data_IF_743370939979
#
_entry.id   IF_743370939979
#
_cell.length_a   1.000
_cell.length_b   1.000
_cell.length_c   1.000
_cell.angle_alpha   90.00
_cell.angle_beta   90.00
_cell.angle_gamma   90.00
#
_symmetry.space_group_name_H-M   'P 1'
#
loop_
_entity.id
_entity.type
_entity.pdbx_description
1 polymer ?
#
# COMPACT_ATOMS: atom_id res chain seq x y z
N UNK A 1 -47.44 -23.55 14.99
CA UNK A 1 -47.53 -23.81 13.79
C UNK A 1 -47.03 -22.59 13.29
N UNK A 2 -46.12 -22.04 12.48
CA UNK A 2 -46.65 -20.60 11.71
C UNK A 2 -46.80 -20.75 10.53
N UNK A 3 -48.08 -20.04 10.21
CA UNK A 3 -48.83 -20.20 9.18
C UNK A 3 -48.15 -19.41 7.96
N UNK A 4 -48.30 -20.31 6.88
CA UNK A 4 -47.91 -19.69 5.37
C UNK A 4 -48.08 -17.84 5.33
N UNK A 5 -49.23 -17.30 5.51
CA UNK A 5 -49.62 -15.92 5.58
C UNK A 5 -48.05 -15.64 6.71
N UNK A 6 -47.79 -16.17 7.69
CA UNK A 6 -46.69 -14.90 8.51
C UNK A 6 -45.29 -14.64 7.35
N UNK A 7 -45.01 -15.68 6.50
CA UNK A 7 -44.16 -15.41 6.06
C UNK A 7 -43.98 -14.65 5.03
N UNK A 8 -44.73 -14.85 4.19
CA UNK A 8 -45.54 -13.66 3.29
C UNK A 8 -45.05 -11.80 3.78
N UNK A 9 -45.86 -12.12 5.01
CA UNK A 9 -45.79 -10.74 5.46
C UNK A 9 -44.39 -10.31 5.67
N UNK A 10 -43.64 -11.40 6.32
CA UNK A 10 -42.29 -10.84 6.64
C UNK A 10 -41.40 -10.68 5.24
N UNK A 11 -41.71 -11.44 4.31
CA UNK A 11 -40.82 -11.28 2.89
C UNK A 11 -40.88 -10.30 2.62
N UNK A 12 -42.79 -9.75 2.18
CA UNK A 12 -42.96 -8.53 1.66
C UNK A 12 -42.20 -7.00 2.72
N UNK A 13 -42.32 -7.45 3.71
CA UNK A 13 -41.73 -6.36 4.78
C UNK A 13 -40.38 -5.83 4.72
N UNK A 14 -39.78 -7.08 4.78
CA UNK A 14 -38.17 -7.36 4.44
C UNK A 14 -38.09 -6.69 2.51
N UNK A 15 -38.73 -6.67 1.68
CA UNK A 15 -38.32 -6.33 -0.04
C UNK A 15 -38.41 -4.76 0.27
N UNK A 16 -39.77 -4.15 1.59
CA UNK A 16 -40.24 -2.87 1.10
C UNK A 16 -38.73 -1.90 2.20
N UNK A 17 -38.37 -2.53 3.03
CA UNK A 17 -37.59 -2.32 3.69
C UNK A 17 -36.42 -1.78 3.16
N UNK A 18 -36.00 -3.23 2.44
CA UNK A 18 -34.66 -3.03 1.76
C UNK A 18 -34.57 -1.72 0.44
N UNK A 19 -35.91 -1.45 -0.89
CA UNK A 19 -36.46 -1.08 -1.42
C UNK A 19 -36.29 1.12 -0.99
N UNK A 20 -36.82 0.62 0.23
CA UNK A 20 -36.78 1.97 1.52
C UNK A 20 -35.55 2.49 2.06
N UNK A 21 -34.51 2.00 1.73
CA UNK A 21 -33.97 2.12 2.72
C UNK A 21 -32.41 3.00 2.64
N UNK A 22 -32.80 3.96 1.31
CA UNK A 22 -31.73 5.21 1.12
C UNK A 22 -32.71 6.66 1.33
N UNK A 23 -34.82 6.12 1.69
CA UNK A 23 -35.00 7.64 1.95
C UNK A 23 -34.91 8.20 3.30
N UNK A 24 -35.37 9.22 3.29
CA UNK A 24 -35.34 9.50 5.05
C UNK A 24 -36.50 8.81 5.86
N UNK A 25 -36.29 9.08 7.26
CA UNK A 25 -37.12 7.92 8.07
C UNK A 25 -38.35 8.65 7.90
N UNK A 26 -38.98 9.84 7.57
CA UNK A 26 -40.32 10.24 7.75
C UNK A 26 -41.02 9.75 6.55
N UNK A 27 -40.33 9.41 5.13
CA UNK A 27 -41.12 9.15 4.22
C UNK A 27 -41.18 8.02 4.10
N UNK A 28 -39.82 6.91 4.27
CA UNK A 28 -40.11 6.03 4.89
C UNK A 28 -41.01 5.31 5.35
N UNK A 29 -41.28 5.97 6.87
CA UNK A 29 -42.20 5.65 7.45
C UNK A 29 -43.75 5.43 6.83
N UNK A 30 -43.95 6.67 6.16
CA UNK A 30 -45.49 6.93 5.40
C UNK A 30 -45.35 6.08 4.46
N UNK A 31 -44.27 5.56 3.38
CA UNK A 31 -44.59 4.64 2.37
C UNK A 31 -45.00 2.72 2.71
N UNK A 32 -44.26 2.74 4.34
CA UNK A 32 -44.61 1.74 4.74
C UNK A 32 -45.94 1.45 5.65
N UNK A 33 -46.22 2.80 5.54
CA UNK A 33 -47.92 2.93 5.99
C UNK A 33 -48.78 2.22 5.36
N UNK A 34 -48.52 3.27 3.96
CA UNK A 34 -49.44 3.14 2.64
C UNK A 34 -49.41 1.80 2.15
N UNK A 35 -47.99 0.79 2.32
CA UNK A 35 -48.29 -0.95 1.75
C UNK A 35 -48.67 -1.33 2.48
N UNK A 36 -49.32 -1.03 3.93
CA UNK A 36 -49.99 -1.50 4.63
C UNK A 36 -49.12 -3.03 5.53
N UNK A 37 -47.71 -2.59 5.42
CA UNK A 37 -46.67 -3.57 6.37
C UNK A 37 -45.94 -3.02 7.53
N UNK A 38 -47.23 -3.21 8.17
CA UNK A 38 -47.03 -3.10 10.11
C UNK A 38 -45.33 -4.03 10.33
N UNK A 39 -44.92 -3.33 11.31
CA UNK A 39 -43.74 -4.23 11.89
C UNK A 39 -44.14 -5.47 12.49
N UNK A 40 -43.71 -6.50 12.24
CA UNK A 40 -43.97 -7.76 12.83
C UNK A 40 -43.65 -7.91 14.24
N UNK A 41 -43.08 -6.80 15.13
CA UNK A 41 -42.94 -6.32 16.34
C UNK A 41 -44.28 -5.60 17.01
N UNK A 42 -44.77 -5.14 15.95
CA UNK A 42 -46.31 -4.09 17.20
C UNK A 42 -47.16 -5.38 16.91
N UNK A 43 -47.63 -6.81 16.31
CA UNK A 43 -48.73 -7.75 16.15
C UNK A 43 -48.38 -8.64 17.64
N UNK A 44 -47.40 -8.16 18.76
CA UNK A 44 -47.12 -9.01 19.91
C UNK A 44 -47.21 -8.12 20.99
N UNK A 45 -48.47 -6.93 21.01
CA UNK A 45 -49.03 -6.31 22.60
C UNK A 45 -50.38 -6.23 22.10
N UNK A 46 -50.93 -7.34 21.94
CA UNK A 46 -52.27 -7.06 21.39
C UNK A 46 -53.23 -7.73 22.38
N UNK A 47 -53.03 -9.04 22.78
CA UNK A 47 -53.57 -10.05 23.33
C UNK A 47 -53.60 -10.16 25.34
N UNK A 48 -53.82 -9.32 25.33
CA UNK A 48 -54.01 -9.36 27.01
C UNK A 48 -55.42 -8.32 27.68
N UNK A 49 -56.49 -8.75 27.46
CA UNK A 49 -57.32 -8.42 28.30
C UNK A 49 -58.70 -9.66 28.33
N UNK A 50 -59.04 -9.95 29.80
CA UNK A 50 -59.71 -11.00 30.21
C UNK A 50 -61.26 -10.98 29.87
N UNK A 51 -61.28 -12.79 29.64
CA UNK A 51 -62.53 -13.04 30.41
C UNK A 51 -63.85 -12.64 30.96
N UNK A 52 -64.69 -13.01 31.03
CA UNK A 52 -65.64 -13.28 31.13
C UNK A 52 -67.17 -13.19 30.70
N UNK A 53 -67.99 -13.77 30.21
CA UNK A 53 -69.15 -14.68 30.54
C UNK A 53 -70.07 -15.81 29.80
N UNK A 54 -70.49 -16.97 30.20
CA UNK A 54 -71.50 -17.71 30.29
C UNK A 54 -72.78 -16.97 29.26
N UNK A 55 -73.17 -18.01 28.60
CA UNK A 55 -74.74 -18.25 27.94
C UNK A 55 -75.13 -19.26 27.20
N UNK A 56 -75.95 -20.57 27.35
CA UNK A 56 -76.03 -21.45 26.50
C UNK A 56 -77.23 -20.99 25.60
N UNK A 57 -77.25 -21.84 24.12
CA UNK A 57 -78.52 -22.11 23.54
C UNK A 57 -77.88 -22.66 22.00
N UNK A 58 -78.97 -23.95 22.05
CA UNK A 58 -79.18 -24.21 20.52
C UNK A 58 -80.13 -24.08 19.91
N UNK A 59 -79.89 -23.55 18.66
CA UNK A 59 -81.01 -23.83 17.40
C UNK A 59 -80.26 -23.72 16.14
N UNK A 60 -80.87 -24.74 15.74
CA UNK A 60 -80.94 -25.58 14.17
C UNK A 60 -81.67 -24.63 13.23
N UNK A 61 -81.69 -24.55 12.03
CA UNK A 61 -82.28 -23.74 10.78
C UNK A 61 -82.19 -22.97 10.17
N UNK A 62 -81.82 -22.64 8.46
CA UNK A 62 -82.29 -22.97 7.81
C UNK A 62 -81.29 -22.07 6.17
N UNK A 63 -81.90 -23.50 5.69
CA UNK A 63 -81.52 -22.80 4.29
C UNK A 63 -82.19 -22.10 3.67
N UNK A 64 -81.66 -21.17 2.42
CA UNK A 64 -82.16 -20.56 1.18
C UNK A 64 -81.54 -19.06 0.93
N UNK A 65 -81.10 -18.87 -0.37
CA UNK A 65 -81.08 -17.75 -1.54
C UNK A 65 -81.24 -16.43 -0.88
N UNK A 66 -80.38 -15.90 -1.86
CA UNK A 66 -80.77 -14.83 -2.86
C UNK A 66 -79.36 -13.85 -3.57
N UNK A 67 -79.94 -14.41 -4.90
CA UNK A 67 -79.09 -13.34 -6.15
C UNK A 67 -79.59 -12.23 -5.83
N UNK A 68 -78.70 -11.39 -5.92
CA UNK A 68 -78.75 -9.56 -6.72
C UNK A 68 -77.32 -9.12 -5.90
N UNK A 69 -76.87 -8.81 -6.77
CA UNK A 69 -76.35 -7.09 -7.04
C UNK A 69 -74.97 -7.37 -7.69
N UNK A 70 -75.23 -7.25 -9.41
CA UNK A 70 -74.16 -7.61 -10.79
C UNK A 70 -74.97 -6.13 -11.04
N UNK A 71 -74.34 -5.37 -10.87
CA UNK A 71 -74.78 -3.67 -11.69
C UNK A 71 -74.50 -2.28 -10.98
N UNK A 72 -72.71 -2.48 -10.29
CA UNK A 72 -72.55 -0.89 -10.40
C UNK A 72 -70.50 -1.09 -10.23
N UNK A 73 -70.56 -2.36 -11.45
CA UNK A 73 -68.88 -2.24 -11.34
C UNK A 73 -68.51 -1.39 -12.59
N UNK A 74 -69.20 -0.59 -13.51
CA UNK A 74 -68.65 0.03 -14.50
C UNK A 74 -68.24 1.34 -14.18
N UNK A 75 -68.69 2.36 -12.98
CA UNK A 75 -68.52 3.46 -12.76
C UNK A 75 -67.37 3.27 -11.64
N UNK A 76 -66.59 2.45 -11.06
CA UNK A 76 -65.45 2.25 -10.17
C UNK A 76 -64.21 2.17 -10.87
N UNK A 77 -64.36 1.66 -12.16
CA UNK A 77 -62.78 1.70 -13.20
C UNK A 77 -62.49 2.95 -14.36
N UNK A 78 -63.62 3.98 -13.65
CA UNK A 78 -62.74 4.95 -14.39
C UNK A 78 -61.98 6.01 -13.60
N UNK A 79 -62.20 6.35 -11.88
CA UNK A 79 -61.46 6.64 -11.36
C UNK A 79 -60.37 6.11 -10.75
N UNK A 80 -60.52 4.30 -10.25
CA UNK A 80 -58.92 3.49 -10.28
C UNK A 80 -57.95 3.98 -11.46
N UNK A 81 -58.53 4.07 -13.05
CA UNK A 81 -57.67 5.08 -13.96
C UNK A 81 -56.63 6.40 -13.86
N UNK A 82 -57.82 7.35 -13.37
CA UNK A 82 -57.36 8.44 -13.08
C UNK A 82 -55.94 8.54 -11.66
N UNK A 83 -55.98 7.65 -10.45
CA UNK A 83 -55.21 7.72 -9.35
C UNK A 83 -54.20 6.87 -10.47
N UNK A 84 -54.21 5.84 -10.92
CA UNK A 84 -52.88 5.31 -11.33
C UNK A 84 -51.84 6.11 -12.41
N UNK A 85 -52.93 7.43 -12.87
CA UNK A 85 -51.55 8.09 -13.76
C UNK A 85 -51.37 9.47 -12.71
N UNK A 86 -51.82 9.45 -12.22
CA UNK A 86 -51.38 10.42 -10.70
C UNK A 86 -50.03 9.47 -9.96
N UNK A 87 -50.04 8.30 -9.75
CA UNK A 87 -49.02 7.46 -9.08
C UNK A 87 -48.06 7.59 -10.31
N UNK A 88 -48.03 7.24 -11.27
CA UNK A 88 -47.13 7.06 -12.20
C UNK A 88 -46.10 8.66 -12.43
N UNK A 89 -46.94 9.15 -12.88
CA UNK A 89 -46.40 11.14 -12.94
C UNK A 89 -46.12 11.27 -11.51
N UNK A 90 -46.29 10.78 -10.02
CA UNK A 90 -45.43 11.31 -8.57
C UNK A 90 -44.05 10.24 -8.71
N UNK A 91 -44.06 9.06 -9.43
CA UNK A 91 -42.86 8.42 -9.06
C UNK A 91 -42.13 8.91 -10.62
N UNK A 92 -42.08 9.17 -11.62
CA UNK A 92 -41.58 9.54 -12.49
C UNK A 92 -40.95 10.96 -12.04
N UNK A 93 -41.56 12.05 -11.21
CA UNK A 93 -40.92 13.23 -10.44
C UNK A 93 -40.13 12.78 -9.53
N UNK A 94 -40.59 11.75 -9.03
CA UNK A 94 -39.35 11.60 -7.83
C UNK A 94 -38.06 11.11 -8.08
N UNK A 95 -37.86 10.03 -9.20
CA UNK A 95 -36.88 9.46 -9.82
C UNK A 95 -36.32 11.24 -11.07
N UNK A 96 -36.96 11.86 -11.48
CA UNK A 96 -36.30 13.06 -12.05
C UNK A 96 -35.86 14.04 -10.88
N UNK A 97 -36.22 14.24 -9.79
CA UNK A 97 -35.29 14.58 -8.51
C UNK A 97 -34.28 13.64 -8.10
N UNK A 98 -34.23 12.77 -7.93
CA UNK A 98 -33.40 11.67 -7.41
C UNK A 98 -32.12 11.92 -8.02
N UNK A 99 -32.51 11.90 -10.21
CA UNK A 99 -31.52 11.92 -10.33
C UNK A 99 -30.55 13.16 -10.60
N UNK A 100 -31.07 14.17 -10.41
CA UNK A 100 -30.98 15.93 -10.28
C UNK A 100 -30.11 15.86 -9.25
N UNK A 101 -30.21 15.40 -8.23
CA UNK A 101 -29.53 15.20 -6.80
C UNK A 101 -28.27 14.51 -6.60
N UNK A 102 -28.63 13.38 -7.83
CA UNK A 102 -26.92 12.53 -7.71
C UNK A 102 -26.20 13.10 -8.96
N UNK A 103 -26.89 13.46 -9.92
CA UNK A 103 -26.09 14.90 -11.04
C UNK A 103 -25.17 16.09 -10.32
N UNK A 104 -25.89 16.53 -9.35
CA UNK A 104 -25.40 17.75 -8.44
C UNK A 104 -24.00 17.21 -7.80
N UNK A 105 -24.42 15.80 -6.94
CA UNK A 105 -23.44 15.11 -5.88
C UNK A 105 -21.97 14.78 -7.17
N UNK A 106 -22.08 13.99 -7.97
CA UNK A 106 -21.35 13.85 -9.45
C UNK A 106 -20.59 14.87 -9.29
N UNK A 107 -20.87 15.86 -9.89
CA UNK A 107 -20.38 17.02 -10.39
C UNK A 107 -19.00 17.92 -9.00
N UNK A 108 -20.10 17.55 -7.77
CA UNK A 108 -19.08 17.77 -6.58
C UNK A 108 -18.15 17.49 -6.70
N UNK A 109 -18.54 15.81 -6.38
CA UNK A 109 -16.82 14.84 -6.62
C UNK A 109 -15.94 14.72 -7.40
N UNK A 110 -16.71 15.20 -8.93
CA UNK A 110 -15.61 15.46 -9.42
C UNK A 110 -14.55 16.72 -9.54
N UNK A 111 -15.31 17.62 -9.26
CA UNK A 111 -14.19 18.69 -9.14
C UNK A 111 -13.60 18.80 -7.68
N UNK A 112 -13.94 18.07 -6.49
CA UNK A 112 -12.93 17.78 -5.22
C UNK A 112 -11.62 16.69 -6.28
N UNK A 113 -12.14 15.94 -6.79
CA UNK A 113 -10.96 14.80 -7.42
C UNK A 113 -10.16 16.05 -8.86
N UNK A 114 -10.39 16.72 -9.18
CA UNK A 114 -9.79 17.15 -9.70
C UNK A 114 -9.15 18.49 -9.26
N UNK A 115 -9.59 18.85 -7.93
CA UNK A 115 -8.93 19.74 -7.12
C UNK A 115 -7.65 19.15 -6.79
N UNK A 116 -7.91 17.65 -6.04
CA UNK A 116 -7.17 16.79 -5.37
C UNK A 116 -5.94 16.73 -6.60
N UNK A 117 -6.29 16.24 -7.73
CA UNK A 117 -4.92 15.73 -8.88
C UNK A 117 -4.34 17.14 -9.01
N UNK A 118 -4.85 18.41 -8.88
CA UNK A 118 -4.11 19.03 -9.33
C UNK A 118 -3.25 20.02 -8.02
N UNK A 119 -3.76 19.79 -6.72
CA UNK A 119 -2.75 19.81 -6.06
C UNK A 119 -1.01 18.78 -5.86
N UNK A 120 -1.73 17.49 -5.86
CA UNK A 120 -0.76 16.48 -5.71
C UNK A 120 0.23 16.88 -7.40
N UNK A 121 -0.28 17.36 -8.09
CA UNK A 121 0.52 17.85 -9.21
C UNK A 121 1.54 19.06 -8.80
N UNK A 122 1.17 19.95 -8.12
CA UNK A 122 1.75 21.02 -7.54
C UNK A 122 2.89 20.65 -6.58
N UNK A 123 2.55 19.98 -5.69
CA UNK A 123 3.55 19.04 -4.78
C UNK A 123 4.61 18.25 -5.73
N UNK A 124 4.33 17.69 -6.78
CA UNK A 124 5.40 16.82 -7.62
C UNK A 124 6.37 17.83 -7.77
N UNK A 125 5.77 19.09 -8.96
CA UNK A 125 6.66 20.27 -9.20
C UNK A 125 7.34 20.75 -8.05
N UNK A 126 6.64 21.15 -7.00
CA UNK A 126 7.57 21.45 -6.01
C UNK A 126 9.16 20.54 -5.42
N UNK A 127 8.58 19.36 -5.32
CA UNK A 127 9.28 18.35 -5.09
C UNK A 127 10.74 18.52 -6.06
N UNK A 128 10.53 18.24 -7.31
CA UNK A 128 11.31 17.93 -8.18
C UNK A 128 12.05 19.68 -8.67
N UNK A 129 11.65 20.69 -8.38
CA UNK A 129 12.34 21.92 -8.24
C UNK A 129 13.51 21.75 -7.17
N UNK A 130 12.77 21.55 -5.72
CA UNK A 130 13.73 21.33 -4.50
C UNK A 130 14.68 20.19 -4.96
N UNK A 131 14.59 19.15 -5.62
CA UNK A 131 15.80 18.52 -6.10
C UNK A 131 16.76 18.96 -7.18
N UNK A 132 16.22 20.01 -7.79
CA UNK A 132 17.25 20.69 -9.17
C UNK A 132 18.13 21.36 -8.05
N UNK A 133 17.34 21.80 -7.39
CA UNK A 133 18.27 22.90 -6.39
C UNK A 133 19.03 22.43 -5.50
N UNK A 134 18.86 21.30 -5.09
CA UNK A 134 20.44 20.45 -3.99
C UNK A 134 21.27 20.08 -5.18
N UNK A 135 20.77 19.67 -6.39
CA UNK A 135 22.03 19.32 -7.39
C UNK A 135 22.87 20.47 -7.50
N UNK A 136 22.44 21.88 -8.19
CA UNK A 136 22.77 23.34 -8.07
C UNK A 136 23.49 23.48 -6.87
N UNK A 137 23.73 23.45 -6.28
CA UNK A 137 23.82 23.65 -4.78
C UNK A 137 25.00 22.54 -4.62
N UNK A 138 24.91 21.58 -5.20
CA UNK A 138 26.29 20.47 -4.34
C UNK A 138 27.37 20.37 -5.80
N UNK A 139 26.73 20.69 -6.82
CA UNK A 139 27.64 20.94 -8.35
C UNK A 139 28.71 22.48 -8.26
N UNK A 140 27.94 23.18 -7.35
CA UNK A 140 28.61 24.91 -6.82
C UNK A 140 29.80 24.55 -5.68
N UNK A 141 28.78 23.57 -4.32
CA UNK A 141 29.99 23.02 -3.47
C UNK A 141 31.47 22.41 -4.06
N UNK A 142 30.76 21.55 -5.15
CA UNK A 142 32.49 20.60 -5.28
C UNK A 142 33.06 21.42 -6.24
N UNK A 143 32.77 22.79 -7.10
CA UNK A 143 33.16 23.16 -8.23
C UNK A 143 34.08 24.49 -7.00
N UNK A 144 33.64 24.77 -5.77
CA UNK A 144 34.56 25.38 -4.30
C UNK A 144 35.63 24.56 -4.08
N UNK A 145 34.88 23.50 -3.93
CA UNK A 145 36.29 22.95 -3.32
C UNK A 145 37.30 22.11 -3.89
N UNK A 146 36.85 22.15 -5.72
CA UNK A 146 38.31 21.56 -6.63
C UNK A 146 38.97 23.12 -6.51
N UNK A 147 38.34 24.46 -6.10
CA UNK A 147 39.10 25.90 -6.48
C UNK A 147 39.97 25.74 -4.86
N UNK A 148 39.03 25.56 -3.98
CA UNK A 148 40.42 25.54 -2.69
C UNK A 148 41.57 24.40 -2.50
N UNK A 149 41.34 23.57 -3.56
CA UNK A 149 42.17 22.53 -3.28
C UNK A 149 43.13 23.10 -4.50
N UNK A 150 42.88 23.58 -5.45
CA UNK A 150 44.00 24.12 -6.48
C UNK A 150 44.70 25.41 -5.65
N UNK A 151 44.16 26.36 -4.93
CA UNK A 151 44.38 27.64 -4.49
C UNK A 151 45.27 27.21 -3.06
N UNK A 152 45.38 25.64 -2.33
CA UNK A 152 45.82 25.39 -1.43
C UNK A 152 47.48 24.80 -1.66
N UNK A 153 47.61 24.06 -3.29
CA UNK A 153 48.46 23.26 -3.91
C UNK A 153 48.94 24.18 -4.61
N UNK A 154 48.71 25.80 -5.52
CA UNK A 154 49.23 26.69 -5.37
C UNK A 154 50.16 27.66 -4.28
N UNK A 155 49.55 27.44 -2.69
CA UNK A 155 50.12 28.24 -2.02
C UNK A 155 51.64 26.87 -1.23
N UNK A 156 51.17 26.08 -1.46
CA UNK A 156 52.10 24.79 -1.19
C UNK A 156 53.73 25.15 -1.93
N UNK A 157 53.06 24.96 -3.28
CA UNK A 157 54.31 25.50 -4.08
C UNK A 157 54.47 26.57 -4.00
N UNK A 158 54.43 27.99 -3.48
CA UNK A 158 54.70 29.09 -3.05
C UNK A 158 55.76 28.87 -1.86
N UNK A 159 55.38 28.15 -0.86
CA UNK A 159 56.14 27.94 0.59
C UNK A 159 57.20 26.92 0.47
N UNK A 160 57.03 26.48 -0.77
CA UNK A 160 58.29 25.24 -0.85
C UNK A 160 58.82 25.73 -1.55
N UNK A 161 58.80 27.01 -2.17
CA UNK A 161 60.08 27.38 -2.77
C UNK A 161 60.43 28.24 -2.03
N UNK A 162 60.02 28.93 -1.38
CA UNK A 162 60.63 30.07 -0.49
C UNK A 162 61.20 28.98 1.11
N UNK A 163 60.68 28.02 1.50
CA UNK A 163 61.56 27.49 2.81
C UNK A 163 62.55 26.79 2.65
N UNK A 164 63.48 26.71 1.30
CA UNK A 164 64.55 25.74 0.84
C UNK A 164 66.08 26.26 1.80
N UNK A 165 65.68 27.17 2.23
CA UNK A 165 66.76 27.78 3.21
C UNK A 165 66.73 28.27 4.87
N UNK A 166 65.27 27.54 5.57
CA UNK A 166 65.87 27.43 6.87
C UNK A 166 64.81 26.49 7.28
N UNK A 167 65.17 25.01 7.82
CA UNK A 167 64.48 24.78 9.45
C UNK A 167 65.53 23.51 9.79
N UNK A 168 66.26 23.70 10.98
CA UNK A 168 66.00 22.33 11.57
C UNK A 168 64.60 22.27 12.28
N UNK A 169 64.24 20.90 12.20
CA UNK A 169 63.79 19.94 13.80
C UNK A 169 62.98 21.14 14.57
N UNK A 170 61.47 21.31 14.90
CA UNK A 170 60.69 20.76 15.90
C UNK A 170 59.27 20.61 15.32
N UNK A 171 58.93 19.62 15.28
CA UNK A 171 57.29 19.21 14.73
C UNK A 171 56.61 19.29 16.02
N UNK A 172 55.36 19.31 16.38
CA UNK A 172 54.14 18.81 17.04
C UNK A 172 53.03 18.78 15.82
N UNK A 173 52.78 17.21 16.67
CA UNK A 173 51.30 16.65 16.17
C UNK A 173 50.27 17.42 15.34
N UNK A 174 50.83 17.20 13.84
CA UNK A 174 49.93 17.06 12.76
C UNK A 174 49.42 16.26 12.25
N UNK A 175 49.49 15.12 13.32
CA UNK A 175 49.02 13.81 12.78
C UNK A 175 47.49 13.52 13.11
N UNK A 176 46.54 14.61 14.12
CA UNK A 176 44.99 14.54 14.47
C UNK A 176 44.44 15.11 13.36
N UNK A 177 44.19 15.97 12.23
CA UNK A 177 43.87 16.58 11.67
C UNK A 177 43.04 16.08 10.48
N UNK A 178 44.40 14.62 10.17
CA UNK A 178 44.38 13.81 9.14
C UNK A 178 43.02 12.79 8.81
N UNK A 179 42.06 12.87 9.89
CA UNK A 179 41.33 11.96 9.99
C UNK A 179 39.45 12.69 10.07
N UNK A 180 39.36 13.40 10.01
CA UNK A 180 38.23 13.95 9.62
C UNK A 180 37.71 13.68 8.15
N UNK A 181 36.76 13.06 7.64
CA UNK A 181 36.10 13.52 6.42
C UNK A 181 34.55 14.19 6.19
N UNK A 182 34.85 15.00 5.01
CA UNK A 182 33.93 16.26 4.92
C UNK A 182 32.49 15.81 5.50
N UNK A 183 32.20 14.77 4.79
CA UNK A 183 30.82 14.31 4.64
C UNK A 183 30.47 13.28 6.10
N UNK A 184 31.16 12.84 6.26
CA UNK A 184 31.25 11.59 7.47
C UNK A 184 31.86 11.89 8.75
N UNK A 185 32.41 13.16 9.03
CA UNK A 185 32.73 13.48 10.16
C UNK A 185 34.25 12.87 10.68
N UNK A 186 34.21 12.57 12.20
CA UNK A 186 35.64 12.26 12.63
C UNK A 186 35.54 10.62 12.55
N UNK A 187 37.15 10.05 12.29
CA UNK A 187 37.16 8.93 12.00
C UNK A 187 37.20 7.91 13.79
N UNK A 188 35.68 7.48 14.66
CA UNK A 188 35.99 6.64 15.06
C UNK A 188 36.52 5.69 15.40
N UNK A 189 37.01 4.42 14.32
CA UNK A 189 38.47 3.71 14.46
C UNK A 189 38.52 3.42 13.11
N UNK A 190 39.98 2.89 12.95
CA UNK A 190 39.94 2.83 11.55
C UNK A 190 40.60 1.26 11.83
N UNK A 191 39.87 0.36 10.87
CA UNK A 191 40.10 -0.87 11.30
C UNK A 191 40.78 -1.75 9.86
N UNK A 192 41.60 -1.05 9.15
CA UNK A 192 42.46 -0.97 8.06
C UNK A 192 41.69 -1.72 6.84
N UNK A 193 40.57 -2.48 7.17
CA UNK A 193 40.02 -2.91 6.11
C UNK A 193 38.51 -2.17 5.84
N UNK A 194 38.51 -1.30 6.75
CA UNK A 194 36.94 -0.13 6.61
C UNK A 194 37.47 0.50 8.02
N UNK A 195 36.44 1.46 7.97
CA UNK A 195 36.43 3.11 8.74
C UNK A 195 35.40 3.03 9.41
N UNK A 196 34.93 3.51 11.02
CA UNK A 196 34.24 3.68 11.90
C UNK A 196 33.47 5.30 11.75
N UNK A 197 32.39 5.61 11.49
CA UNK A 197 32.03 7.00 11.61
C UNK A 197 30.74 7.06 12.73
N UNK A 198 31.01 8.30 12.77
CA UNK A 198 29.57 8.69 13.43
C UNK A 198 28.93 9.96 12.83
N UNK A 199 27.67 9.79 12.10
CA UNK A 199 27.72 10.43 11.28
C UNK A 199 25.85 11.32 11.77
N UNK A 200 25.42 12.24 11.15
CA UNK A 200 23.94 12.81 11.21
C UNK A 200 23.09 12.14 10.28
N UNK A 201 21.72 11.84 10.68
CA UNK A 201 20.74 11.15 9.93
C UNK A 201 20.72 11.83 8.63
N UNK A 202 20.47 13.33 8.50
CA UNK A 202 20.27 13.72 7.62
C UNK A 202 21.43 14.19 6.92
N UNK A 203 23.31 13.52 6.69
CA UNK A 203 24.31 13.85 5.88
C UNK A 203 24.10 12.55 5.32
N UNK A 204 23.47 11.34 5.78
CA UNK A 204 23.24 10.10 5.22
C UNK A 204 22.12 10.12 4.61
N UNK A 205 21.10 10.56 4.32
CA UNK A 205 20.32 11.01 3.31
C UNK A 205 20.27 11.82 2.20
N UNK A 206 21.92 12.59 2.29
CA UNK A 206 22.30 12.95 0.69
C UNK A 206 23.71 12.05 -0.06
N UNK A 207 23.76 10.95 1.05
CA UNK A 207 24.44 9.89 0.06
C UNK A 207 23.94 9.22 -0.70
N UNK A 208 24.78 8.74 -2.48
CA UNK A 208 23.67 7.86 -3.22
C UNK A 208 23.35 6.83 -3.17
N UNK A 209 22.55 5.92 -2.86
CA UNK A 209 22.03 4.78 -2.96
C UNK A 209 23.81 4.11 -4.30
N UNK A 210 23.77 2.90 -3.82
CA UNK A 210 24.50 2.14 -4.99
C UNK A 210 23.50 1.29 -6.35
N UNK A 211 23.44 1.35 -7.28
CA UNK A 211 22.43 1.19 -8.20
C UNK A 211 22.18 -0.34 -8.35
N UNK A 212 22.72 -1.14 -7.31
CA UNK A 212 22.14 -2.12 -7.27
C UNK A 212 21.82 -2.93 -6.18
N UNK A 213 21.65 -2.02 -5.48
CA UNK A 213 20.48 -2.27 -4.26
C UNK A 213 19.48 -2.93 -4.23
N UNK A 214 18.79 -3.89 -3.25
CA UNK A 214 17.35 -3.83 -3.25
C UNK A 214 16.76 -2.92 -3.61
N UNK A 215 15.49 -2.84 -4.31
CA UNK A 215 14.68 -1.50 -4.42
C UNK A 215 14.24 -1.08 -2.90
N UNK A 216 14.40 0.20 -2.85
CA UNK A 216 13.63 1.12 -1.86
C UNK A 216 12.26 1.22 -1.60
N UNK A 217 11.66 0.64 -0.82
CA UNK A 217 10.16 0.60 -0.42
C UNK A 217 10.01 1.54 0.59
N UNK A 218 9.50 2.83 0.47
CA UNK A 218 8.67 3.87 1.48
C UNK A 218 7.92 2.81 2.51
N UNK A 219 6.85 2.04 1.85
CA UNK A 219 6.14 1.83 3.25
C UNK A 219 6.79 0.83 4.06
N UNK A 220 7.95 0.09 3.58
CA UNK A 220 8.71 -0.75 4.60
C UNK A 220 9.41 0.28 5.30
N UNK A 221 9.81 0.67 5.40
CA UNK A 221 10.63 1.86 6.12
C UNK A 221 9.77 2.91 7.08
N UNK A 222 8.36 3.01 6.35
CA UNK A 222 7.56 3.33 7.86
C UNK A 222 6.79 2.02 8.69
N UNK A 223 6.90 1.36 8.29
CA UNK A 223 6.62 -0.12 9.07
C UNK A 223 7.75 -0.20 10.18
N UNK A 224 8.81 -0.33 9.47
CA UNK A 224 9.90 -0.14 10.23
C UNK A 224 10.09 1.07 11.35
N UNK A 225 9.96 2.05 11.29
CA UNK A 225 9.99 2.82 12.28
C UNK A 225 8.64 3.17 13.43
N UNK A 226 7.64 2.93 12.54
CA UNK A 226 6.90 2.68 13.62
C UNK A 226 7.00 1.40 14.60
N UNK A 227 7.06 0.51 14.35
CA UNK A 227 7.90 -0.53 15.28
C UNK A 227 8.82 -0.48 16.00
N UNK A 228 10.20 0.75 15.46
CA UNK A 228 11.26 1.19 15.91
C UNK A 228 10.84 2.24 16.97
N UNK A 229 9.86 3.04 16.74
CA UNK A 229 9.46 4.27 17.54
C UNK A 229 8.99 3.37 19.39
N UNK A 230 8.60 2.53 19.22
CA UNK A 230 8.38 1.58 20.33
C UNK A 230 9.43 1.30 21.11
N UNK A 231 10.39 0.65 20.97
CA UNK A 231 11.61 0.15 21.21
C UNK A 231 12.96 1.29 20.76
N UNK A 232 12.90 2.53 20.88
CA UNK A 232 13.68 3.21 20.51
C UNK A 232 15.08 3.45 21.73
N UNK A 233 14.34 3.23 22.86
CA UNK A 233 14.89 2.98 23.95
C UNK A 233 16.48 2.12 23.51
N UNK A 234 16.15 0.87 23.02
CA UNK A 234 17.19 -0.25 22.44
C UNK A 234 18.16 0.70 21.71
N UNK A 235 18.51 1.74 21.21
CA UNK A 235 19.21 2.24 20.24
C UNK A 235 19.18 2.13 18.47
N UNK A 236 19.72 2.06 17.41
CA UNK A 236 19.07 1.78 16.57
C UNK A 236 20.07 0.11 15.96
N UNK A 237 19.26 -0.84 15.74
CA UNK A 237 19.87 -2.20 15.45
C UNK A 237 20.34 -2.01 14.20
N UNK A 238 21.85 -2.75 13.60
CA UNK A 238 22.71 -2.85 13.06
C UNK A 238 23.23 -1.24 12.41
N UNK A 239 24.09 -2.02 11.44
CA UNK A 239 25.31 -0.55 10.58
C UNK A 239 24.85 -0.26 9.43
N UNK A 240 24.76 1.11 9.18
CA UNK A 240 24.76 1.80 7.70
C UNK A 240 26.31 1.40 7.15
N UNK A 241 26.32 0.64 5.89
CA UNK A 241 27.35 0.21 5.44
C UNK A 241 27.61 1.41 3.84
N UNK A 242 28.43 2.06 4.20
CA UNK A 242 29.03 2.94 2.75
C UNK A 242 30.14 2.20 2.09
N UNK A 243 30.14 2.64 0.90
CA UNK A 243 31.46 2.55 0.10
C UNK A 243 32.10 3.73 -0.24
N UNK A 244 33.37 3.97 -0.03
CA UNK A 244 34.45 5.09 -0.47
C UNK A 244 34.95 4.74 -1.72
N UNK A 245 34.62 5.24 -2.82
CA UNK A 245 35.96 5.16 -3.96
C UNK A 245 36.92 5.72 -4.07
N UNK A 246 38.28 6.14 -4.90
CA UNK A 246 39.14 6.73 -5.04
C UNK A 246 39.32 8.05 -4.60
N UNK A 247 38.08 8.76 -5.45
CA UNK A 247 38.00 9.98 -5.73
C UNK A 247 37.00 10.96 -4.37
N UNK A 248 36.47 9.98 -3.53
CA UNK A 248 36.72 10.12 -2.30
C UNK A 248 34.71 10.29 -2.11
N UNK A 249 33.96 9.82 -3.25
CA UNK A 249 32.62 9.60 -3.93
C UNK A 249 32.19 8.75 -3.04
N UNK A 250 31.38 8.78 -1.90
CA UNK A 250 30.25 7.81 -1.40
C UNK A 250 29.09 7.16 -1.58
N UNK A 251 28.87 5.68 -1.36
CA UNK A 251 27.47 4.86 -2.08
C UNK A 251 26.88 4.41 -0.75
N UNK A 252 25.73 4.24 -0.35
CA UNK A 252 25.41 3.55 0.37
C UNK A 252 25.21 1.81 -0.27
N UNK A 253 25.69 0.98 0.31
CA UNK A 253 25.96 -0.27 0.15
C UNK A 253 25.02 -1.46 0.81
N UNK A 254 24.70 -0.72 2.55
CA UNK A 254 23.45 -1.70 2.74
C UNK A 254 22.93 -0.64 3.87
N UNK A 255 21.67 -0.93 4.25
CA UNK A 255 20.96 0.01 5.13
C UNK A 255 20.09 1.11 4.72
N UNK A 256 19.75 1.13 3.65
CA UNK A 256 19.15 1.94 2.80
C UNK A 256 17.61 1.93 3.34
N UNK A 257 16.90 0.77 3.54
CA UNK A 257 15.52 0.93 4.50
C UNK A 257 15.72 2.18 5.79
N UNK A 258 17.06 1.57 6.59
CA UNK A 258 17.71 1.83 7.70
C UNK A 258 17.37 3.44 7.89
N UNK A 259 17.70 4.12 6.32
CA UNK A 259 17.96 5.91 5.94
C UNK A 259 16.60 5.80 6.03
N UNK A 260 16.08 5.37 5.44
CA UNK A 260 14.25 5.83 5.36
C UNK A 260 13.76 5.74 6.60
N UNK A 261 14.55 5.15 7.09
CA UNK A 261 13.10 5.04 8.26
C UNK A 261 13.79 6.01 9.45
N UNK A 262 14.58 6.51 9.69
CA UNK A 262 15.85 7.20 10.00
C UNK A 262 14.67 8.82 10.12
N UNK A 263 14.87 8.78 8.29
CA UNK A 263 14.14 10.02 8.04
C UNK A 263 12.45 10.25 8.52
N UNK A 264 12.00 8.93 8.62
CA UNK A 264 10.39 9.03 9.46
C UNK A 264 10.66 8.82 10.62
N UNK A 265 11.59 8.48 10.81
CA UNK A 265 11.79 8.84 12.64
C UNK A 265 12.07 10.21 13.45
N UNK A 266 12.89 10.67 12.42
CA UNK A 266 13.28 12.50 12.65
C UNK A 266 12.08 13.22 12.73
N UNK A 267 11.11 13.11 11.97
CA UNK A 267 9.70 13.42 11.74
C UNK A 267 8.95 13.33 13.11
N UNK A 268 8.56 11.93 13.55
CA UNK A 268 7.72 11.40 14.16
C UNK A 268 8.48 11.65 15.79
N UNK A 269 9.83 11.80 16.14
CA UNK A 269 10.00 11.11 17.32
C UNK A 269 10.79 12.55 18.01
N UNK A 270 10.07 12.99 19.35
CA UNK A 270 11.03 13.88 20.15
C UNK A 270 12.63 13.48 20.46
N UNK A 271 13.24 14.80 20.13
CA UNK A 271 15.07 15.01 20.03
C UNK A 271 15.04 13.99 20.90
N UNK A 272 14.41 14.37 22.43
CA UNK A 272 14.94 13.87 23.23
C UNK A 272 15.66 12.95 24.28
N UNK A 273 14.66 11.40 23.10
CA UNK A 273 14.81 10.11 22.92
C UNK A 273 16.15 9.52 22.29
N UNK A 274 16.67 9.86 20.98
CA UNK A 274 17.55 9.71 20.04
C UNK A 274 18.20 10.40 19.51
N UNK A 275 19.65 10.31 20.01
CA UNK A 275 20.96 11.37 18.98
C UNK A 275 20.94 11.19 17.54
N UNK A 276 20.20 11.46 16.73
CA UNK A 276 19.35 11.22 15.48
C UNK A 276 21.37 12.32 14.80
N UNK A 277 22.05 13.27 15.69
CA UNK A 277 23.92 13.18 15.07
C UNK A 277 24.68 12.18 15.36
N UNK A 278 24.51 11.55 15.63
CA UNK A 278 25.27 9.79 15.92
C UNK A 278 25.12 8.84 15.36
N UNK A 279 24.91 8.23 14.07
CA UNK A 279 24.32 7.12 13.61
C UNK A 279 25.67 6.66 13.04
N UNK A 280 25.72 5.10 14.10
CA UNK A 280 27.07 4.72 13.40
C UNK A 280 27.24 3.64 11.72
N UNK A 281 28.58 4.25 11.24
CA UNK A 281 28.40 4.12 9.83
C UNK A 281 29.88 3.22 9.46
N UNK A 282 29.63 1.94 8.52
CA UNK A 282 30.89 1.73 8.47
C UNK A 282 31.13 1.79 7.07
N UNK A 283 32.85 2.36 6.42
CA UNK A 283 32.92 2.99 5.74
C UNK A 283 34.23 2.18 4.78
N UNK A 284 33.82 1.56 3.66
CA UNK A 284 34.32 0.49 2.96
C UNK A 284 35.46 1.35 1.83
N UNK A 285 36.61 1.19 2.25
CA UNK A 285 37.71 2.26 1.49
C UNK A 285 37.59 1.13 0.10
N UNK A 286 37.69 1.82 -1.62
CA UNK A 286 38.27 0.68 -2.12
C UNK A 286 39.64 0.57 -2.39
N UNK A 287 40.14 -0.62 -2.16
CA UNK A 287 41.11 -1.27 -2.14
C UNK A 287 41.46 -1.16 -3.23
N UNK A 288 43.25 -0.83 -3.70
CA UNK A 288 44.07 -1.42 -4.73
C UNK A 288 43.56 -0.83 -6.05
N UNK A 289 43.46 -1.19 -7.24
CA UNK A 289 43.09 -1.14 -8.39
C UNK A 289 42.11 -1.63 -9.16
N UNK A 290 41.16 -2.30 -8.21
CA UNK A 290 39.95 -2.59 -8.63
C UNK A 290 39.10 -1.27 -9.13
N UNK A 291 38.09 -1.92 -9.85
CA UNK A 291 37.07 -1.38 -10.40
C UNK A 291 36.26 -1.00 -9.61
N UNK A 292 35.76 0.13 -9.24
CA UNK A 292 34.53 0.57 -8.40
C UNK A 292 33.27 -0.27 -8.03
N UNK A 293 32.75 -0.06 -8.98
CA UNK A 293 31.40 -1.41 -9.74
C UNK A 293 31.70 -2.52 -8.74
N UNK A 294 32.96 -2.75 -9.36
CA UNK A 294 33.11 -4.49 -8.73
C UNK A 294 33.96 -4.73 -7.41
N UNK A 295 34.38 -3.95 -6.71
CA UNK A 295 34.33 -3.93 -5.54
C UNK A 295 33.46 -3.73 -4.20
N UNK A 296 32.22 -2.69 -4.30
CA UNK A 296 31.15 -2.54 -3.83
C UNK A 296 30.37 -3.45 -4.04
N UNK A 297 30.21 -4.29 -5.54
CA UNK A 297 29.48 -5.39 -5.90
C UNK A 297 29.67 -6.70 -4.72
N UNK A 298 30.99 -6.87 -4.97
CA UNK A 298 31.52 -7.72 -4.09
C UNK A 298 31.20 -8.07 -2.25
N UNK A 299 31.38 -6.41 -1.41
CA UNK A 299 31.23 -6.04 -0.35
C UNK A 299 29.74 -6.35 -0.22
N UNK A 300 28.40 -5.88 -1.76
CA UNK A 300 27.49 -5.92 -1.23
C UNK A 300 26.96 -7.78 -1.32
N UNK A 301 27.69 -8.25 -2.16
CA UNK A 301 27.39 -9.77 -2.06
C UNK A 301 27.22 -10.29 -0.39
N UNK A 302 28.45 -10.09 -0.01
CA UNK A 302 29.48 -10.61 1.37
C UNK A 302 28.64 -10.52 2.75
N UNK A 303 27.94 -8.89 2.44
CA UNK A 303 27.28 -8.75 3.91
C UNK A 303 26.04 -9.17 3.75
N UNK A 304 25.17 -9.03 2.16
CA UNK A 304 23.87 -9.51 1.99
C UNK A 304 24.08 -11.87 2.19
N UNK A 305 25.23 -12.20 2.14
CA UNK A 305 25.44 -13.83 2.31
C UNK A 305 24.73 -14.02 4.03
N UNK A 306 24.90 -13.57 5.17
CA UNK A 306 24.39 -13.12 5.79
C UNK A 306 23.01 -13.18 6.19
N UNK A 307 22.23 -12.51 4.99
CA UNK A 307 20.63 -12.70 4.86
C UNK A 307 20.00 -12.74 3.54
N UNK A 308 19.47 -13.74 3.53
CA UNK A 308 19.33 -14.39 1.65
C UNK A 308 18.79 -13.52 1.31
N UNK A 309 19.13 -12.74 0.16
CA UNK A 309 18.81 -12.06 -0.72
C UNK A 309 18.01 -12.70 -1.69
N UNK A 310 16.74 -12.35 -2.45
CA UNK A 310 16.36 -13.17 -3.14
C UNK A 310 17.28 -13.05 -4.76
N UNK A 311 17.10 -14.06 -5.22
CA UNK A 311 17.73 -14.40 -6.22
C UNK A 311 17.65 -13.94 -7.47
N UNK A 312 16.36 -12.94 -7.77
CA UNK A 312 16.12 -12.13 -8.82
C UNK A 312 16.96 -10.43 -8.86
N UNK A 313 17.56 -10.22 -6.85
CA UNK A 313 17.72 -9.46 -6.67
C UNK A 313 19.22 -9.15 -6.55
N UNK A 314 19.91 -10.45 -7.19
CA UNK A 314 21.09 -10.70 -7.16
C UNK A 314 22.13 -9.78 -8.06
N UNK A 315 23.47 -9.13 -8.13
CA UNK A 315 23.78 -8.63 -9.23
C UNK A 315 24.66 -9.64 -9.90
N UNK A 316 24.09 -9.40 -11.63
CA UNK A 316 24.70 -10.73 -12.75
C UNK A 316 23.59 -11.92 -12.36
N UNK A 317 22.92 -12.08 -12.14
CA UNK A 317 22.00 -13.32 -11.94
C UNK A 317 20.64 -12.86 -12.94
N UNK A 318 19.86 -11.81 -12.84
CA UNK A 318 18.75 -11.81 -13.52
C UNK A 318 19.31 -10.51 -14.46
N UNK A 319 18.92 -11.07 -15.96
CA UNK A 319 18.99 -9.81 -16.74
C UNK A 319 18.42 -8.25 -16.68
N UNK A 320 18.72 -6.87 -16.71
CA UNK A 320 18.12 -5.76 -15.90
C UNK A 320 16.99 -5.66 -16.85
N UNK A 321 16.58 -6.00 -17.93
CA UNK A 321 15.09 -6.00 -18.55
C UNK A 321 14.24 -7.36 -18.23
N UNK A 322 14.26 -8.48 -17.61
CA UNK A 322 13.91 -8.94 -17.19
C UNK A 322 13.28 -8.56 -15.48
N UNK A 323 14.62 -8.10 -15.02
CA UNK A 323 14.41 -7.75 -13.57
C UNK A 323 13.14 -6.44 -13.31
N UNK A 324 13.45 -5.54 -14.18
CA UNK A 324 11.89 -4.43 -14.49
C UNK A 324 11.07 -4.97 -15.11
N UNK A 325 10.89 -5.93 -15.83
CA UNK A 325 9.15 -6.65 -15.99
C UNK A 325 9.09 -7.05 -15.00
N UNK A 326 9.91 -8.05 -14.04
CA UNK A 326 9.27 -8.73 -12.84
C UNK A 326 8.58 -7.92 -11.77
N UNK A 327 9.97 -6.68 -11.77
CA UNK A 327 9.11 -5.81 -10.62
C UNK A 327 7.99 -4.88 -10.95
N UNK A 328 8.06 -4.18 -12.09
CA UNK A 328 6.93 -3.46 -12.21
C UNK A 328 5.86 -4.48 -12.10
N UNK A 329 5.95 -5.53 -12.81
CA UNK A 329 4.67 -6.34 -13.13
C UNK A 329 3.85 -6.89 -11.68
N UNK A 330 4.87 -7.46 -10.66
CA UNK A 330 4.41 -7.67 -9.39
C UNK A 330 3.51 -6.88 -8.90
N UNK A 331 4.45 -5.22 -8.85
CA UNK A 331 4.10 -4.18 -8.34
C UNK A 331 2.51 -3.89 -8.90
N UNK A 332 2.56 -4.21 -10.02
CA UNK A 332 0.66 -3.51 -10.18
C UNK A 332 0.31 -4.82 -10.10
N UNK A 333 0.43 -5.87 -9.90
CA UNK A 333 -0.50 -7.07 -9.15
C UNK A 333 -0.64 -6.67 -8.04
N UNK A 334 0.31 -5.99 -7.27
CA UNK A 334 -0.22 -5.55 -5.40
C UNK A 334 -0.89 -4.50 -5.79
N UNK A 335 -1.27 -3.23 -6.37
CA UNK A 335 -1.92 -2.38 -6.48
C UNK A 335 -3.20 -2.64 -6.63
N UNK A 336 -3.63 -3.81 -7.79
CA UNK A 336 -5.09 -4.51 -8.05
C UNK A 336 -5.10 -5.22 -7.41
N UNK A 337 -4.49 -5.41 -5.99
CA UNK A 337 -5.14 -6.51 -5.32
C UNK A 337 -4.10 -6.29 -3.65
N UNK A 338 -3.95 -4.86 -2.75
CA UNK A 338 -3.41 -4.23 -2.16
C UNK A 338 -4.03 -5.48 -0.28
N UNK A 339 -4.99 -5.61 -0.59
CA UNK A 339 -5.37 -6.61 0.36
C UNK A 339 -5.16 -8.07 0.57
N UNK A 340 -4.38 -8.68 -0.56
CA UNK A 340 -3.95 -10.00 -1.16
C UNK A 340 -2.57 -10.05 -1.13
N UNK A 341 -1.93 -8.66 -0.52
CA UNK A 341 -0.32 -8.76 -0.33
C UNK A 341 -0.60 -8.72 0.78
N UNK A 342 0.72 -9.17 1.79
CA UNK A 342 1.12 -9.31 2.98
C UNK A 342 2.47 -8.24 3.07
N UNK A 343 3.04 -7.83 3.97
CA UNK A 343 4.01 -7.11 3.93
C UNK A 343 5.65 -8.46 4.70
N UNK A 344 4.75 -8.92 5.28
CA UNK A 344 5.56 -10.55 5.59
C UNK A 344 5.89 -11.40 4.85
N UNK A 345 7.30 -11.83 4.82
CA UNK A 345 8.32 -13.37 3.84
C UNK A 345 7.30 -14.49 4.37
N UNK A 346 6.85 -14.10 5.33
CA UNK A 346 6.36 -15.54 6.05
C UNK A 346 4.91 -15.33 5.90
N UNK A 347 3.98 -14.81 5.00
CA UNK A 347 2.17 -14.65 4.88
C UNK A 347 1.79 -16.27 4.69
N UNK A 348 0.56 -15.91 5.49
CA UNK A 348 0.00 -17.86 4.76
C UNK A 348 -0.87 -17.33 4.16
N UNK A 349 -1.34 -18.27 2.94
CA UNK A 349 -2.23 -18.15 2.47
C UNK A 349 -3.74 -17.51 2.82
N UNK A 350 -4.39 -16.53 1.97
CA UNK A 350 -4.17 -16.79 0.43
C UNK A 350 -3.10 -15.33 0.29
N UNK A 351 -2.53 -14.89 0.94
CA UNK A 351 -1.77 -13.94 0.83
C UNK A 351 -0.68 -13.53 0.26
N UNK A 352 0.32 -13.61 -0.69
CA UNK A 352 1.14 -12.80 -1.42
C UNK A 352 2.10 -12.14 -0.85
N UNK A 353 3.45 -12.46 -0.55
CA UNK A 353 4.23 -11.35 -0.30
C UNK A 353 5.12 -10.87 -1.57
N UNK A 354 4.59 -10.09 -1.90
CA UNK A 354 6.03 -9.08 -3.06
C UNK A 354 7.28 -9.47 -3.45
N UNK A 355 7.86 -9.57 -2.22
CA UNK A 355 9.90 -9.84 -2.96
C UNK A 355 9.61 -11.45 -3.14
N UNK A 356 8.89 -12.57 -2.00
CA UNK A 356 8.53 -13.89 -2.59
C UNK A 356 7.86 -14.34 -4.31
N UNK A 357 6.86 -13.63 -4.62
CA UNK A 357 6.54 -13.38 -5.66
C UNK A 357 7.09 -13.14 -6.81
N UNK A 358 8.32 -12.01 -6.71
CA UNK A 358 9.23 -11.24 -7.97
C UNK A 358 10.57 -12.83 -7.40
N UNK A 359 10.91 -13.33 -6.65
CA UNK A 359 11.53 -14.48 -7.01
C UNK A 359 11.75 -16.03 -7.33
N UNK A 360 9.58 -16.31 -7.25
CA UNK A 360 9.42 -17.00 -7.52
C UNK A 360 8.85 -16.79 -9.18
N UNK A 361 8.34 -15.84 -9.74
CA UNK A 361 8.31 -15.45 -11.27
C UNK A 361 9.83 -15.88 -11.89
N UNK A 362 10.74 -14.92 -11.22
CA UNK A 362 12.33 -15.04 -11.52
C UNK A 362 12.51 -16.39 -11.76
N UNK A 363 12.92 -17.56 -10.63
CA UNK A 363 13.43 -18.67 -10.43
C UNK A 363 12.62 -19.74 -11.45
N UNK A 364 11.16 -19.82 -11.52
CA UNK A 364 10.21 -20.50 -12.40
C UNK A 364 10.58 -20.56 -13.70
N UNK A 365 11.60 -19.01 -14.17
CA UNK A 365 11.70 -18.63 -15.46
C UNK A 365 10.66 -18.06 -16.41
N UNK A 366 9.43 -17.95 -15.72
CA UNK A 366 8.21 -17.23 -16.16
C UNK A 366 9.13 -16.17 -17.55
N UNK A 367 9.59 -15.13 -17.35
CA UNK A 367 9.90 -14.46 -18.54
C UNK A 367 10.25 -15.50 -19.79
N UNK A 368 11.37 -15.99 -20.08
CA UNK A 368 11.63 -16.87 -20.62
C UNK A 368 10.31 -18.15 -21.48
N UNK A 369 10.12 -18.58 -20.68
CA UNK A 369 8.88 -19.62 -20.93
C UNK A 369 7.49 -18.94 -21.98
N UNK A 370 7.09 -17.95 -21.34
CA UNK A 370 6.01 -17.39 -21.91
C UNK A 370 6.22 -16.16 -22.76
N UNK A 371 7.80 -15.95 -23.04
CA UNK A 371 8.20 -14.84 -24.06
C UNK A 371 7.53 -13.37 -23.81
N UNK A 372 7.62 -13.53 -22.22
CA UNK A 372 7.36 -11.90 -21.83
C UNK A 372 7.92 -10.93 -21.51
N UNK A 373 7.79 -10.09 -22.46
CA UNK A 373 8.39 -9.12 -22.68
C UNK A 373 8.56 -7.04 -22.35
N UNK A 374 7.38 -7.62 -21.21
CA UNK A 374 6.55 -6.26 -20.94
C UNK A 374 6.02 -6.09 -19.81
N UNK A 375 5.93 -5.10 -18.76
CA UNK A 375 5.40 -5.61 -17.30
C UNK A 375 3.86 -5.67 -17.83
N UNK A 376 3.39 -4.88 -18.43
CA UNK A 376 1.97 -5.37 -18.81
C UNK A 376 1.66 -6.45 -18.98
N UNK A 377 2.13 -7.46 -19.69
CA UNK A 377 1.99 -7.93 -20.23
C UNK A 377 2.37 -9.29 -19.73
N UNK A 378 3.04 -9.23 -18.53
CA UNK A 378 3.16 -10.31 -17.11
C UNK A 378 2.22 -10.11 -16.08
N UNK A 379 1.69 -8.97 -15.93
CA UNK A 379 0.35 -8.62 -15.16
C UNK A 379 -0.83 -9.39 -15.86
N UNK A 380 -1.05 -8.94 -17.19
CA UNK A 380 -2.35 -10.11 -17.95
C UNK A 380 -1.74 -11.83 -17.81
N UNK A 381 -0.46 -11.91 -18.08
CA UNK A 381 -0.37 -13.61 -18.15
C UNK A 381 -0.79 -14.20 -16.45
N UNK A 382 -0.45 -13.48 -15.69
CA UNK A 382 -0.89 -13.30 -13.79
C UNK A 382 -2.39 -13.04 -13.75
N UNK A 383 -2.95 -12.22 -14.31
CA UNK A 383 -4.41 -12.59 -14.55
C UNK A 383 -4.84 -13.74 -14.55
N UNK A 384 -4.76 -14.20 -15.92
CA UNK A 384 -4.98 -15.17 -16.92
C UNK A 384 -4.69 -16.53 -15.76
N UNK A 385 -3.82 -16.60 -15.26
CA UNK A 385 -3.32 -18.22 -13.95
C UNK A 385 -3.96 -17.73 -12.76
N UNK A 386 -4.72 -16.91 -12.18
CA UNK A 386 -5.70 -16.16 -11.78
C UNK A 386 -7.01 -17.04 -11.61
N UNK A 387 -7.70 -16.28 -13.00
CA UNK A 387 -8.98 -16.75 -13.58
C UNK A 387 -8.72 -18.61 -13.88
N UNK A 388 -8.04 -19.19 -14.26
CA UNK A 388 -7.17 -20.32 -14.18
C UNK A 388 -7.18 -21.19 -12.49
N UNK A 389 -6.77 -20.61 -11.74
CA UNK A 389 -6.77 -21.29 -10.32
C UNK A 389 -8.16 -20.73 -9.80
N UNK A 390 -8.99 -19.91 -10.20
CA UNK A 390 -10.56 -19.70 -9.68
C UNK A 390 -11.25 -20.88 -10.17
N UNK A 391 -11.23 -21.03 -11.52
CA UNK A 391 -11.73 -22.18 -11.85
C UNK A 391 -11.60 -23.66 -11.30
N UNK A 392 -9.77 -24.08 -10.88
CA UNK A 392 -9.43 -24.85 -10.21
C UNK A 392 -10.12 -24.77 -8.72
N UNK A 393 -10.05 -24.60 -7.91
CA UNK A 393 -11.19 -24.24 -6.87
C UNK A 393 -12.55 -24.14 -6.65
N UNK A 394 -13.01 -23.84 -7.57
CA UNK A 394 -14.50 -24.02 -7.85
C UNK A 394 -15.28 -25.93 -7.69
N UNK A 395 -13.97 -26.16 -7.78
CA UNK A 395 -13.99 -28.48 -6.99
C UNK A 395 -13.98 -28.39 -6.05
N UNK A 396 -14.79 -29.27 -5.72
CA UNK A 396 -14.92 -29.84 -4.15
C UNK A 396 -13.89 -30.34 -4.09
N UNK A 397 -12.99 -31.17 -4.72
CA UNK A 397 -12.10 -31.78 -4.26
C UNK A 397 -10.68 -30.66 -3.61
N UNK A 398 -10.73 -29.62 -4.68
CA UNK A 398 -9.54 -28.80 -4.66
C UNK A 398 -9.89 -27.75 -3.06
N UNK A 399 -11.12 -27.37 -2.92
CA UNK A 399 -11.54 -26.79 -1.97
C UNK A 399 -11.27 -27.24 -0.59
N UNK A 400 -10.82 -28.59 -0.51
CA UNK A 400 -10.99 -29.44 1.10
C UNK A 400 -9.18 -29.37 1.02
N UNK A 401 -8.40 -28.95 0.15
CA UNK A 401 -6.88 -28.83 0.13
C UNK A 401 -6.42 -27.40 0.76
N UNK A 402 -7.70 -26.50 0.81
CA UNK A 402 -6.90 -24.99 1.35
C UNK A 402 -7.74 -24.70 2.61
N UNK A 403 -7.25 -24.16 3.74
CA UNK A 403 -7.91 -23.64 4.53
C UNK A 403 -9.12 -23.03 4.27
N UNK A 404 -10.79 -23.40 4.85
CA UNK A 404 -11.98 -22.38 4.70
C UNK A 404 -11.55 -20.90 4.79
N UNK A 405 -10.76 -20.56 5.51
CA UNK A 405 -10.39 -18.96 5.84
C UNK A 405 -9.95 -18.38 4.85
N UNK A 406 -8.68 -19.29 4.09
CA UNK A 406 -8.39 -18.96 3.33
C UNK A 406 -9.08 -18.64 1.83
N UNK A 407 -9.93 -19.94 1.89
CA UNK A 407 -10.65 -19.61 0.03
C UNK A 407 -11.78 -18.71 0.52
N UNK A 408 -12.37 -18.71 1.80
CA UNK A 408 -13.52 -17.33 1.32
C UNK A 408 -12.94 -15.84 0.77
N UNK A 409 -11.62 -15.71 2.31
CA UNK A 409 -10.76 -14.77 1.22
C UNK A 409 -10.44 -14.23 0.03
N UNK A 410 -9.84 -15.60 -1.14
CA UNK A 410 -9.78 -15.53 -1.79
C UNK A 410 -10.92 -15.26 -2.70
N UNK A 411 -12.08 -15.78 -2.52
CA UNK A 411 -13.08 -15.76 -3.17
C UNK A 411 -13.91 -13.96 -2.81
N UNK A 412 -13.61 -13.65 -1.92
CA UNK A 412 -14.45 -11.96 -1.52
C UNK A 412 -13.19 -11.41 -2.40
N UNK A 413 -12.14 -11.29 -2.71
CA UNK A 413 -11.06 -10.55 -3.66
C UNK A 413 -10.78 -10.84 -4.85
N UNK A 414 -11.41 -12.01 -5.20
CA UNK A 414 -11.43 -12.69 -6.66
C UNK A 414 -10.04 -12.61 -6.90
N UNK A 415 -8.81 -13.62 -6.25
CA UNK A 415 -7.36 -14.00 -5.70
C UNK A 415 -7.31 -15.02 -5.35
N UNK A 416 -7.08 -15.75 -6.54
CA UNK A 416 -6.39 -17.23 -5.96
C UNK A 416 -4.87 -17.52 -5.92
N UNK A 417 -4.39 -16.75 -6.75
CA UNK A 417 -2.74 -17.32 -6.72
C UNK A 417 -1.92 -17.29 -6.07
N UNK A 418 -2.43 -16.85 -4.37
CA UNK A 418 -1.92 -16.90 -3.21
C UNK A 418 -2.34 -18.43 -2.67
N UNK A 419 -3.12 -19.31 -3.20
CA UNK A 419 -3.61 -20.57 -2.42
C UNK A 419 -2.71 -21.27 -2.85
N UNK A 420 -1.85 -21.54 -3.68
CA UNK A 420 -1.15 -22.84 -4.19
C UNK A 420 -0.37 -22.37 -5.23
N UNK A 421 1.17 -22.60 -5.29
CA UNK A 421 2.01 -22.13 -5.98
C UNK A 421 1.90 -22.57 -7.62
N UNK A 422 1.60 -23.89 -7.70
CA UNK A 422 1.87 -24.63 -8.69
C UNK A 422 1.70 -23.54 -10.16
N UNK A 423 0.69 -22.77 -10.14
CA UNK A 423 0.39 -22.45 -11.24
C UNK A 423 2.11 -21.39 -12.00
N UNK A 424 3.22 -21.05 -11.45
CA UNK A 424 4.07 -20.84 -12.18
C UNK A 424 4.90 -21.54 -12.88
N UNK A 425 4.42 -22.87 -12.95
CA UNK A 425 5.14 -23.83 -13.78
C UNK A 425 4.02 -24.54 -14.50
N UNK A 426 3.08 -23.58 -14.87
CA UNK A 426 2.07 -24.04 -15.98
C UNK A 426 2.72 -23.52 -17.34
#
# INVERSE_FOLDING_TARGET
>A
MNSIGGYFGALRWKAANALTSTLPEEEKNQLLEKLGSHSPLDARNNDNHENDHDDSTATAISSTDINKEEEEEDASASAANELSHSIEEAIAYAKAQEAARYEERWEEEKEALIAEAEEAARRRIQSDLEIQRRQLAFEAWKKNLEKETQQQQEQEQQSTAATSLSISSTQPDEAILRDHHPILGPVVADLGSKRIHLVPSRALAAIPVWKKQRIYRHDRAKSMAKDKLKTLNLGLPGVIGVFEAKDGSLKIIDGQHRIGMLKVLEEKAAADHFDFDKILVEVYPQMGDQKEDVHARDLFIEVNKAEPVKLVDLPGVAKASDRKVINEGADRLMDKYPDMFSPSQRCRAPHLNIDNLRDALFASNVIQRNNIKTPKALEQWMMGQNELMASKFQLEENRKLVPESALKKAEKYDFYLGLDSTWLYN
#
